data_IF_935585299001
#
_entry.id   IF_935585299001
#
_cell.length_a   1.000
_cell.length_b   1.000
_cell.length_c   1.000
_cell.angle_alpha   90.00
_cell.angle_beta   90.00
_cell.angle_gamma   90.00
#
_symmetry.space_group_name_H-M   'P 1'
#
loop_
_entity.id
_entity.type
_entity.pdbx_description
1 polymer ?
#
# COMPACT_ATOMS: atom_id res chain seq x y z
N UNK A 1 -12.61 7.46 17.37
CA UNK A 1 -11.66 7.09 15.50
C UNK A 1 -12.46 6.93 14.81
N UNK A 2 -12.81 7.65 13.71
CA UNK A 2 -13.54 7.32 12.73
C UNK A 2 -12.98 6.23 11.53
N UNK A 3 -13.03 5.05 11.64
CA UNK A 3 -12.90 4.07 10.95
C UNK A 3 -12.99 4.15 9.48
N UNK A 4 -11.89 4.87 8.53
CA UNK A 4 -12.12 4.95 7.22
C UNK A 4 -12.28 4.13 6.98
N UNK A 5 -13.61 3.33 6.28
CA UNK A 5 -13.50 2.48 4.91
C UNK A 5 -13.75 2.89 3.79
N UNK A 6 -12.73 2.26 3.46
CA UNK A 6 -12.79 2.51 2.16
C UNK A 6 -13.43 1.95 1.54
N UNK A 7 -14.48 2.19 0.54
CA UNK A 7 -15.81 1.49 -0.65
C UNK A 7 -14.58 1.23 -1.72
N UNK A 8 -14.43 -0.45 -1.92
CA UNK A 8 -13.66 -0.88 -2.71
C UNK A 8 -14.62 -0.44 -4.07
N UNK A 9 -13.43 -0.03 -5.06
CA UNK A 9 -13.70 0.06 -6.48
C UNK A 9 -13.27 -1.04 -7.57
N UNK A 10 -13.89 -1.46 -8.58
CA UNK A 10 -13.37 -2.48 -9.46
C UNK A 10 -12.03 -1.89 -9.96
N UNK A 11 -11.08 -2.94 -10.16
CA UNK A 11 -9.30 -2.25 -9.88
C UNK A 11 -8.74 -2.26 -8.65
N UNK A 12 -9.65 -2.28 -7.70
CA UNK A 12 -8.61 -2.01 -6.14
C UNK A 12 -7.81 -2.91 -5.66
N UNK A 13 -6.83 -2.64 -5.65
CA UNK A 13 -6.04 -3.38 -5.26
C UNK A 13 -6.00 -4.26 -3.79
N UNK A 14 -5.97 -5.01 -3.14
CA UNK A 14 -6.34 -5.81 -2.02
C UNK A 14 -4.73 -6.79 -1.50
N UNK A 15 -4.94 -6.72 -0.44
CA UNK A 15 -4.08 -7.79 0.17
C UNK A 15 -4.47 -8.85 1.37
N UNK A 16 -4.37 -10.24 1.46
CA UNK A 16 -5.30 -11.16 3.31
C UNK A 16 -4.08 -10.95 3.76
N UNK A 17 -4.69 -11.45 5.29
CA UNK A 17 -3.91 -11.48 5.83
C UNK A 17 -2.71 -12.07 5.77
N UNK A 18 -2.33 -13.14 4.97
CA UNK A 18 -1.27 -14.02 4.65
C UNK A 18 -0.07 -12.97 3.68
N UNK A 19 -0.57 -11.61 3.42
CA UNK A 19 0.18 -10.80 2.40
C UNK A 19 0.01 -11.36 1.03
N UNK A 20 -1.05 -11.89 0.16
CA UNK A 20 -1.39 -12.17 -1.15
C UNK A 20 -2.01 -11.21 -1.57
N UNK A 21 -1.38 -10.69 -2.54
CA UNK A 21 -1.95 -9.04 -3.40
C UNK A 21 -2.95 -9.93 -4.35
N UNK A 22 -3.75 -9.28 -4.49
CA UNK A 22 -5.10 -9.17 -5.68
C UNK A 22 -5.54 -8.38 -5.90
N UNK A 23 -6.53 -8.29 -6.77
CA UNK A 23 -7.08 -6.88 -7.81
C UNK A 23 -8.99 -7.33 -7.98
N UNK A 24 -9.39 -6.30 -7.31
CA UNK A 24 -10.96 -6.61 -7.38
C UNK A 24 -11.62 -6.49 -8.70
N UNK A 25 -12.32 -7.88 -9.21
CA UNK A 25 -13.03 -7.83 -10.46
C UNK A 25 -14.82 -7.74 -10.01
N UNK A 26 -15.17 -7.92 -9.09
CA UNK A 26 -16.52 -8.17 -8.84
C UNK A 26 -17.09 -7.53 -7.12
N UNK A 27 -17.94 -6.37 -7.26
CA UNK A 27 -18.28 -6.23 -6.07
C UNK A 27 -19.99 -7.16 -5.96
N UNK A 28 -19.96 -7.43 -4.95
CA UNK A 28 -22.05 -7.92 -4.72
C UNK A 28 -22.16 -9.19 -4.78
N UNK A 29 -23.18 -9.51 -4.28
CA UNK A 29 -23.69 -10.74 -3.75
C UNK A 29 -23.21 -11.88 -4.43
N UNK A 30 -23.34 -13.00 -4.03
CA UNK A 30 -22.85 -14.10 -4.80
C UNK A 30 -23.51 -15.28 -5.41
N UNK A 31 -24.02 -15.86 -5.84
CA UNK A 31 -24.79 -16.88 -5.92
C UNK A 31 -25.00 -18.06 -5.60
N UNK A 32 -23.95 -18.65 -5.01
CA UNK A 32 -23.40 -19.75 -3.97
C UNK A 32 -23.34 -19.24 -2.40
N UNK A 33 -23.71 -17.93 -2.16
CA UNK A 33 -23.67 -17.22 -0.62
C UNK A 33 -24.86 -18.11 -0.20
N UNK A 34 -25.03 -18.13 1.10
CA UNK A 34 -26.28 -18.78 2.12
C UNK A 34 -26.85 -17.23 2.26
N UNK A 35 -26.73 -16.11 2.40
CA UNK A 35 -27.29 -14.98 2.12
C UNK A 35 -27.37 -14.12 0.76
N UNK A 36 -27.99 -14.09 0.35
CA UNK A 36 -27.96 -13.73 -1.03
C UNK A 36 -27.77 -12.08 -0.80
N UNK A 37 -28.34 -11.33 -0.23
CA UNK A 37 -28.19 -9.94 0.27
C UNK A 37 -26.32 -9.57 0.48
N UNK A 38 -25.44 -10.31 0.85
CA UNK A 38 -24.16 -10.23 1.57
C UNK A 38 -23.07 -9.74 0.49
N UNK A 39 -22.71 -8.76 0.32
CA UNK A 39 -21.26 -8.23 -0.48
C UNK A 39 -20.30 -8.97 -0.76
N UNK A 40 -19.98 -9.33 -1.31
CA UNK A 40 -18.68 -10.07 -1.32
C UNK A 40 -17.70 -9.45 -2.76
N UNK A 41 -16.43 -9.31 -2.30
CA UNK A 41 -15.05 -8.96 -3.48
C UNK A 41 -15.17 -10.36 -4.15
N UNK A 42 -15.09 -9.92 -5.33
CA UNK A 42 -14.54 -10.79 -6.11
C UNK A 42 -13.37 -10.47 -6.91
N UNK A 43 -12.34 -11.33 -6.46
CA UNK A 43 -10.70 -11.28 -6.23
C UNK A 43 -10.00 -12.05 -7.90
N UNK A 44 -9.20 -11.04 -8.25
CA UNK A 44 -7.95 -12.23 -8.93
C UNK A 44 -7.22 -11.55 -8.07
N UNK A 45 -6.06 -13.08 -7.49
CA UNK A 45 -5.02 -13.02 -6.83
C UNK A 45 -3.88 -13.29 -7.88
N UNK A 46 -2.78 -12.63 -7.64
CA UNK A 46 -1.58 -12.37 -8.11
C UNK A 46 -0.70 -13.43 -8.22
N UNK A 47 -1.18 -13.83 -7.22
CA UNK A 47 -0.63 -15.99 -7.06
C UNK A 47 -1.78 -16.52 -7.56
N UNK A 48 -1.70 -17.16 -8.75
CA UNK A 48 -2.67 -18.30 -9.21
C UNK A 48 -3.01 -19.25 -7.90
N UNK A 49 -2.50 -19.73 -7.52
CA UNK A 49 -2.58 -20.71 -6.36
C UNK A 49 -2.82 -20.19 -5.41
N UNK A 50 -3.11 -18.76 -4.78
CA UNK A 50 -3.64 -18.76 -4.18
C UNK A 50 -5.82 -18.90 -4.45
N UNK A 51 -6.08 -18.49 -5.39
CA UNK A 51 -7.31 -18.43 -5.77
C UNK A 51 -7.57 -19.68 -5.59
N UNK A 52 -9.09 -19.79 -6.01
CA UNK A 52 -10.07 -21.21 -5.55
C UNK A 52 -10.77 -21.96 -7.11
N UNK A 53 -10.68 -20.24 -8.19
CA UNK A 53 -11.94 -20.69 -9.26
C UNK A 53 -11.57 -19.44 -10.44
N UNK A 54 -12.66 -19.37 -11.47
CA UNK A 54 -12.63 -18.60 -12.75
C UNK A 54 -13.06 -17.40 -12.28
N UNK A 55 -14.14 -17.58 -11.06
CA UNK A 55 -15.04 -16.32 -11.26
C UNK A 55 -16.70 -16.73 -11.22
N UNK A 56 -16.89 -18.39 -11.81
CA UNK A 56 -18.17 -18.63 -11.74
C UNK A 56 -17.98 -19.52 -10.38
N UNK A 57 -19.23 -20.16 -9.86
CA UNK A 57 -19.95 -20.38 -9.30
C UNK A 57 -21.28 -21.24 -9.51
N UNK A 58 -21.32 -22.54 -8.57
CA UNK A 58 -22.38 -23.44 -8.93
C UNK A 58 -23.89 -22.35 -7.28
N UNK A 59 -24.60 -22.27 -8.41
CA UNK A 59 -25.79 -21.47 -8.05
C UNK A 59 -26.23 -22.07 -6.66
N UNK A 60 -26.83 -21.69 -5.38
CA UNK A 60 -27.31 -22.29 -4.19
C UNK A 60 -28.67 -22.86 -4.62
N UNK A 61 -29.74 -22.19 -5.81
CA UNK A 61 -30.77 -21.85 -5.99
C UNK A 61 -31.21 -23.12 -6.75
N UNK A 62 -30.77 -23.32 -7.84
CA UNK A 62 -30.96 -24.19 -9.47
C UNK A 62 -30.06 -24.70 -9.64
N UNK A 63 -28.51 -24.62 -8.90
CA UNK A 63 -27.75 -25.38 -9.18
C UNK A 63 -27.11 -25.27 -10.48
N UNK A 64 -27.86 -24.16 -10.98
CA UNK A 64 -26.54 -23.40 -12.57
C UNK A 64 -25.07 -23.46 -12.07
N UNK A 65 -24.69 -22.87 -13.37
CA UNK A 65 -23.16 -22.91 -13.22
C UNK A 65 -23.38 -21.07 -13.29
N UNK A 66 -23.17 -19.85 -12.50
CA UNK A 66 -23.30 -18.63 -12.51
C UNK A 66 -21.74 -18.11 -12.43
N UNK A 67 -21.65 -17.24 -13.76
CA UNK A 67 -20.60 -16.29 -13.62
C UNK A 67 -20.51 -14.52 -13.28
N UNK A 68 -19.55 -14.31 -12.08
CA UNK A 68 -19.80 -13.21 -11.59
C UNK A 68 -18.42 -12.25 -12.62
N UNK A 69 -17.45 -12.96 -12.48
CA UNK A 69 -16.38 -12.14 -13.09
C UNK A 69 -15.53 -12.73 -14.30
N UNK A 70 -14.81 -12.97 -15.13
CA UNK A 70 -13.81 -13.46 -15.18
C UNK A 70 -11.95 -12.48 -14.62
N UNK A 71 -11.17 -13.86 -14.52
CA UNK A 71 -9.87 -13.53 -14.96
C UNK A 71 -9.11 -12.79 -15.30
N UNK A 72 -8.52 -11.90 -14.92
CA UNK A 72 -7.87 -10.96 -16.83
C UNK A 72 -6.80 -11.52 -17.19
N UNK A 73 -6.22 -12.81 -16.08
CA UNK A 73 -5.06 -13.21 -16.73
C UNK A 73 -5.15 -14.88 -17.54
N UNK A 74 -6.86 -14.84 -17.36
CA UNK A 74 -7.35 -16.37 -18.12
C UNK A 74 -7.11 -17.57 -16.98
N UNK A 75 -6.48 -17.01 -15.94
CA UNK A 75 -6.42 -17.87 -14.97
C UNK A 75 -7.74 -18.96 -14.56
N UNK A 76 -7.87 -20.34 -14.31
CA UNK A 76 -9.39 -21.14 -13.61
C UNK A 76 -8.82 -21.13 -12.62
N UNK A 77 -8.02 -20.38 -11.77
CA UNK A 77 -8.05 -20.86 -10.24
C UNK A 77 -7.22 -20.10 -9.55
N UNK A 78 -7.12 -18.34 -10.03
CA UNK A 78 -6.29 -17.05 -9.99
C UNK A 78 -7.87 -16.60 -8.59
N UNK A 79 -8.78 -16.88 -8.70
CA UNK A 79 -9.89 -16.00 -8.32
C UNK A 79 -10.38 -16.35 -7.14
N UNK A 80 -11.13 -15.49 -6.25
CA UNK A 80 -11.92 -15.99 -4.96
C UNK A 80 -12.89 -14.76 -4.90
N UNK A 81 -14.14 -15.23 -3.92
CA UNK A 81 -15.12 -14.42 -3.36
C UNK A 81 -14.47 -14.13 -1.99
N UNK A 82 -14.29 -13.02 -1.40
CA UNK A 82 -14.28 -12.67 0.04
C UNK A 82 -15.04 -11.25 0.32
N UNK A 83 -15.10 -11.55 1.73
CA UNK A 83 -15.87 -10.18 2.19
C UNK A 83 -15.01 -9.21 2.72
N UNK A 84 -15.25 -8.21 2.28
CA UNK A 84 -14.45 -6.90 2.76
C UNK A 84 -13.69 -6.66 3.94
N UNK A 85 -14.39 -7.32 4.86
CA UNK A 85 -13.85 -7.38 6.19
C UNK A 85 -12.56 -8.04 6.57
N UNK A 86 -11.73 -8.67 5.25
CA UNK A 86 -10.85 -10.26 5.49
C UNK A 86 -9.91 -9.17 4.60
N UNK A 87 -10.33 -8.41 3.82
CA UNK A 87 -9.32 -7.38 2.87
C UNK A 87 -8.23 -6.47 3.50
N UNK A 88 -7.09 -6.67 3.13
CA UNK A 88 -6.17 -4.88 3.28
C UNK A 88 -5.96 -4.31 2.25
N UNK A 89 -6.51 -3.07 2.49
CA UNK A 89 -6.84 -1.79 1.23
C UNK A 89 -5.51 -1.23 0.84
N UNK A 90 -4.49 -0.99 1.42
CA UNK A 90 -3.25 -0.81 2.11
C UNK A 90 -3.71 0.44 3.11
N UNK A 91 -2.77 1.12 2.45
CA UNK A 91 -2.11 2.70 3.24
C UNK A 91 -1.60 3.85 2.47
N UNK A 92 -1.86 5.01 3.45
CA UNK A 92 -1.61 6.29 2.63
C UNK A 92 -0.57 6.18 2.79
N UNK A 93 0.19 7.37 1.82
CA UNK A 93 1.68 7.99 1.31
C UNK A 93 2.01 7.81 2.98
N UNK A 94 1.58 9.28 3.53
CA UNK A 94 1.84 9.91 4.66
C UNK A 94 2.26 9.01 5.74
N UNK A 95 1.45 7.80 5.96
CA UNK A 95 1.42 6.95 7.03
C UNK A 95 2.75 6.29 6.70
N UNK A 96 2.81 5.69 4.93
CA UNK A 96 4.50 4.91 5.28
C UNK A 96 5.55 5.47 5.19
N UNK A 97 5.40 7.01 4.97
CA UNK A 97 6.16 7.62 5.41
C UNK A 97 6.97 7.76 6.63
N UNK A 98 5.57 8.15 7.69
CA UNK A 98 6.09 8.47 9.01
C UNK A 98 6.12 6.75 10.05
N UNK A 99 6.30 5.76 9.05
CA UNK A 99 6.21 4.09 9.41
C UNK A 99 7.47 4.21 9.06
N UNK A 100 8.15 4.06 8.04
CA UNK A 100 9.20 4.43 7.73
C UNK A 100 10.90 4.83 7.99
N UNK A 101 10.58 6.32 8.48
CA UNK A 101 11.12 7.61 8.74
C UNK A 101 10.38 8.07 9.49
N UNK A 102 11.69 8.42 10.54
CA UNK A 102 11.12 9.57 11.48
C UNK A 102 11.25 11.14 12.00
N UNK A 103 10.41 11.57 12.30
CA UNK A 103 9.99 13.02 12.69
C UNK A 103 11.72 13.84 13.18
N UNK A 104 12.15 14.77 12.88
CA UNK A 104 12.82 15.15 13.79
C UNK A 104 13.05 15.10 15.34
N UNK A 105 11.88 15.12 15.79
CA UNK A 105 11.37 15.55 17.44
C UNK A 105 11.39 14.66 18.25
N UNK A 106 11.14 12.96 17.25
CA UNK A 106 11.42 11.87 18.18
C UNK A 106 12.17 11.62 18.66
N UNK A 107 11.55 11.19 20.14
CA UNK A 107 12.28 10.71 21.55
C UNK A 107 13.57 9.62 20.89
N UNK A 108 14.57 9.30 21.12
CA UNK A 108 15.92 8.34 21.13
C UNK A 108 15.29 7.04 21.71
N UNK A 109 15.13 5.70 20.78
CA UNK A 109 15.34 4.55 21.33
C UNK A 109 16.42 4.49 22.53
N UNK A 110 17.47 4.45 22.55
CA UNK A 110 18.78 4.88 23.16
C UNK A 110 19.32 5.69 23.82
N UNK A 111 18.54 6.64 24.44
CA UNK A 111 19.23 7.39 25.16
C UNK A 111 20.55 7.42 25.63
N UNK A 112 22.30 8.10 25.36
CA UNK A 112 22.85 7.69 25.85
C UNK A 112 23.21 6.31 25.54
N UNK A 113 23.53 5.86 24.72
CA UNK A 113 23.76 4.29 23.92
C UNK A 113 22.99 3.72 24.50
N UNK A 114 22.14 3.40 25.21
CA UNK A 114 21.47 2.64 26.06
C UNK A 114 19.97 2.60 25.69
N UNK A 115 19.53 1.24 25.84
CA UNK A 115 18.24 1.01 25.38
C UNK A 115 17.24 0.51 27.05
N UNK A 116 16.54 1.45 27.35
CA UNK A 116 15.94 1.58 28.51
C UNK A 116 15.00 0.50 28.73
N UNK A 117 15.29 -0.51 29.88
CA UNK A 117 14.38 -1.60 30.24
C UNK A 117 14.66 -2.84 29.45
N UNK A 118 16.15 -2.99 28.36
CA UNK A 118 16.58 -4.00 27.81
C UNK A 118 17.84 -4.36 28.68
N UNK A 119 17.86 -5.64 29.22
CA UNK A 119 19.18 -6.28 29.48
C UNK A 119 19.04 -7.74 29.18
N UNK A 120 20.74 -7.92 28.46
CA UNK A 120 21.01 -9.03 28.39
C UNK A 120 21.13 -9.97 29.48
N UNK A 121 20.94 -11.44 29.97
CA UNK A 121 21.46 -12.38 30.61
C UNK A 121 22.65 -13.14 30.18
N UNK A 122 23.58 -12.90 30.81
CA UNK A 122 25.30 -13.37 30.95
C UNK A 122 24.76 -15.15 31.37
N UNK A 123 25.65 -15.86 30.92
CA UNK A 123 25.69 -17.43 31.06
C UNK A 123 26.00 -17.58 32.76
N UNK A 124 26.28 -16.49 33.54
CA UNK A 124 26.62 -16.31 34.81
C UNK A 124 25.84 -15.83 35.81
N UNK A 125 24.65 -15.40 34.93
CA UNK A 125 23.32 -14.80 35.89
C UNK A 125 23.39 -13.07 35.93
N UNK A 126 24.53 -12.95 35.51
CA UNK A 126 24.40 -11.62 36.17
C UNK A 126 23.54 -10.45 34.45
N UNK A 127 23.02 -9.92 34.92
CA UNK A 127 22.19 -8.93 33.80
C UNK A 127 23.22 -7.80 33.22
N UNK A 128 23.25 -7.64 31.78
CA UNK A 128 24.23 -6.78 31.44
C UNK A 128 23.26 -5.72 30.53
N UNK A 129 23.60 -4.59 30.16
CA UNK A 129 22.73 -3.50 29.76
C UNK A 129 22.97 -3.70 28.47
N UNK A 130 22.14 -3.29 27.39
CA UNK A 130 22.16 -3.59 26.33
C UNK A 130 22.54 -1.95 25.80
N UNK A 131 23.77 -2.11 24.45
CA UNK A 131 24.34 -0.65 24.22
C UNK A 131 23.59 -0.39 22.74
N UNK A 132 23.70 0.31 22.42
CA UNK A 132 23.25 0.79 20.88
C UNK A 132 24.18 1.81 20.44
N UNK A 133 25.52 1.68 19.43
CA UNK A 133 26.33 2.67 19.17
C UNK A 133 25.93 2.99 17.93
N UNK A 134 25.01 4.34 17.54
CA UNK A 134 24.79 4.76 16.59
C UNK A 134 23.50 5.22 15.76
N UNK A 135 22.74 5.32 17.32
CA UNK A 135 21.49 5.75 16.67
C UNK A 135 21.87 7.07 15.77
N UNK A 136 22.28 8.14 16.51
CA UNK A 136 22.62 9.87 16.26
C UNK A 136 22.77 9.74 14.77
N UNK A 137 23.32 8.36 14.63
CA UNK A 137 24.30 8.38 12.67
C UNK A 137 23.29 8.06 12.07
N UNK A 138 21.97 6.77 12.72
CA UNK A 138 20.77 6.09 11.88
C UNK A 138 19.82 6.97 11.85
N UNK A 139 20.07 7.81 12.69
CA UNK A 139 18.32 9.09 12.76
C UNK A 139 19.17 9.68 11.82
N UNK A 140 20.12 10.29 11.46
CA UNK A 140 20.30 11.34 10.26
C UNK A 140 19.72 10.34 9.18
N UNK A 141 20.14 9.41 8.74
CA UNK A 141 19.38 8.16 7.60
C UNK A 141 17.91 8.03 7.23
N UNK A 142 17.15 8.67 8.66
CA UNK A 142 15.89 8.23 8.96
C UNK A 142 15.13 9.62 8.82
N UNK A 143 15.76 10.83 9.20
CA UNK A 143 14.75 12.25 9.24
C UNK A 143 14.25 12.84 7.60
N UNK A 144 13.21 12.59 7.35
CA UNK A 144 12.37 12.80 6.09
C UNK A 144 12.77 14.62 5.43
N UNK A 145 12.82 15.34 6.89
CA UNK A 145 13.61 16.71 6.51
C UNK A 145 14.80 16.55 5.66
N UNK A 146 15.69 15.50 6.01
CA UNK A 146 17.42 15.69 5.76
C UNK A 146 17.16 15.03 4.61
N UNK A 147 16.20 13.86 4.20
CA UNK A 147 16.45 12.94 3.13
C UNK A 147 15.78 13.98 1.95
N UNK A 148 16.34 13.99 0.35
CA UNK A 148 15.74 14.21 -1.00
C UNK A 148 15.25 12.95 -1.39
N UNK A 149 16.00 11.74 -1.10
CA UNK A 149 15.18 10.26 -1.86
C UNK A 149 14.68 9.42 -1.01
N UNK A 150 13.29 8.87 -1.09
CA UNK A 150 12.78 8.12 -0.70
C UNK A 150 12.44 6.75 -1.17
N UNK A 151 13.13 5.69 -0.37
CA UNK A 151 12.29 4.38 -1.14
C UNK A 151 11.00 3.75 -0.38
N UNK A 152 10.11 3.74 -0.49
CA UNK A 152 8.78 3.05 0.19
C UNK A 152 8.01 1.71 -1.24
N UNK A 153 9.17 1.35 -1.36
CA UNK A 153 9.27 -0.18 -2.20
C UNK A 153 8.01 -1.13 -1.42
N UNK A 154 7.20 -1.43 -2.22
CA UNK A 154 6.19 -3.30 -1.21
C UNK A 154 5.76 -2.28 0.09
N UNK A 155 5.28 -1.09 0.58
CA UNK A 155 4.90 -0.94 1.60
C UNK A 155 3.38 -0.21 1.74
N UNK A 156 3.05 -0.86 0.33
CA UNK A 156 1.54 -1.04 0.54
C UNK A 156 0.71 0.24 0.47
N UNK A 157 1.56 0.85 -0.15
CA UNK A 157 0.61 2.58 -0.36
C UNK A 157 0.31 2.11 -1.44
N UNK A 158 -1.31 2.99 -1.23
CA UNK A 158 -2.14 2.77 -1.83
C UNK A 158 -3.41 3.67 -2.69
N UNK A 159 -3.55 4.94 -1.85
CA UNK A 159 -3.69 6.50 -2.08
C UNK A 159 -2.86 7.30 -1.40
N UNK A 160 -3.40 8.60 -1.82
CA UNK A 160 -2.35 10.13 -1.22
C UNK A 160 -2.73 9.85 0.25
N UNK A 161 -4.33 9.89 0.53
CA UNK A 161 -4.82 9.85 1.67
C UNK A 161 -6.23 11.44 1.58
N UNK A 162 -6.15 11.49 2.92
CA UNK A 162 -7.81 12.07 2.65
C UNK A 162 -7.23 14.25 2.90
N UNK A 163 -6.13 14.20 3.56
CA UNK A 163 -5.39 15.71 3.34
C UNK A 163 -4.46 15.40 3.12
N UNK A 164 -4.39 15.55 1.61
CA UNK A 164 -3.10 15.85 0.98
C UNK A 164 -2.39 16.65 0.99
N UNK A 165 -2.68 18.15 1.45
CA UNK A 165 -1.97 18.92 1.97
C UNK A 165 -0.94 18.99 3.07
N UNK A 166 -0.96 17.77 3.89
CA UNK A 166 -0.05 17.18 5.31
C UNK A 166 1.49 16.58 3.79
N UNK A 167 1.04 16.11 2.84
CA UNK A 167 1.89 15.47 1.66
C UNK A 167 3.18 16.94 1.82
N UNK A 168 2.69 18.47 1.09
CA UNK A 168 3.44 18.86 0.74
C UNK A 168 4.24 19.42 1.98
N UNK A 169 3.77 19.78 3.16
CA UNK A 169 4.22 20.00 4.73
C UNK A 169 5.55 18.73 4.71
N UNK A 170 5.13 17.69 4.99
CA UNK A 170 5.84 16.74 4.98
C UNK A 170 7.16 16.10 4.31
N UNK A 171 6.56 16.22 2.93
CA UNK A 171 7.16 15.94 1.70
C UNK A 171 7.28 16.20 0.85
N UNK A 172 7.24 17.82 0.78
CA UNK A 172 7.49 18.69 -0.52
C UNK A 172 8.48 18.59 -1.31
N UNK A 173 9.75 18.93 -0.42
CA UNK A 173 11.06 18.97 -1.06
C UNK A 173 11.70 17.74 -1.60
N UNK A 174 10.98 16.58 -1.26
CA UNK A 174 11.69 15.35 -1.51
C UNK A 174 12.08 15.56 -3.60
N UNK A 175 12.89 14.82 -3.98
CA UNK A 175 13.08 14.88 -5.22
C UNK A 175 13.00 13.85 -5.79
N UNK A 176 13.25 12.62 -5.49
CA UNK A 176 13.29 10.93 -5.58
C UNK A 176 12.26 10.37 -5.25
N UNK A 177 11.36 9.95 -5.55
CA UNK A 177 9.67 9.28 -4.49
C UNK A 177 10.15 7.77 -5.71
N UNK A 178 10.37 6.54 -4.75
CA UNK A 178 9.90 5.06 -5.24
C UNK A 178 9.27 4.38 -4.73
N UNK A 179 8.15 4.42 -5.47
CA UNK A 179 6.78 4.02 -5.10
C UNK A 179 6.79 2.48 -5.45
N UNK A 180 8.04 1.55 -6.02
CA UNK A 180 7.85 0.76 -6.62
C UNK A 180 7.06 -0.67 -6.15
N UNK A 181 6.30 -1.98 -6.96
CA UNK A 181 5.30 -2.68 -6.38
C UNK A 181 4.50 -2.64 -5.03
N UNK A 182 3.73 -1.33 -4.66
CA UNK A 182 2.68 -1.00 -3.84
C UNK A 182 1.46 -1.56 -4.54
N UNK A 183 0.47 -0.90 -3.89
CA UNK A 183 -1.10 -1.02 -4.31
C UNK A 183 -1.49 0.34 -4.92
N UNK A 184 -1.10 0.36 -6.00
CA UNK A 184 -1.50 2.20 -6.33
C UNK A 184 -2.23 1.51 -7.78
N UNK A 185 -3.14 1.35 -8.22
CA UNK A 185 -4.27 1.29 -9.17
C UNK A 185 -4.98 2.28 -10.60
N UNK A 186 -5.08 3.55 -9.85
CA UNK A 186 -5.65 4.59 -10.54
C UNK A 186 -4.40 5.67 -10.02
N UNK A 187 -4.20 6.42 -11.72
CA UNK A 187 -3.49 7.22 -11.83
C UNK A 187 -3.67 8.73 -11.10
N UNK A 188 -4.98 8.57 -10.72
CA UNK A 188 -5.43 10.01 -10.11
C UNK A 188 -4.59 10.17 -8.74
N UNK A 189 -4.85 9.00 -7.96
CA UNK A 189 -4.42 8.82 -7.11
C UNK A 189 -2.24 9.18 -6.22
N UNK A 190 -2.04 8.71 -7.97
CA UNK A 190 -0.76 9.17 -8.08
C UNK A 190 -0.45 10.46 -8.31
N UNK A 191 -1.39 11.06 -9.05
CA UNK A 191 -1.78 12.18 -9.20
C UNK A 191 -1.87 13.67 -7.84
N UNK A 192 -2.36 13.35 -7.08
CA UNK A 192 -2.66 13.31 -5.72
C UNK A 192 -1.42 13.38 -4.98
N UNK A 193 -0.61 12.42 -5.19
CA UNK A 193 0.37 12.25 -4.29
C UNK A 193 1.56 13.70 -5.24
N UNK A 194 2.21 13.01 -5.88
CA UNK A 194 2.95 14.00 -7.02
C UNK A 194 2.80 15.79 -7.25
N UNK A 195 1.82 16.03 -7.29
CA UNK A 195 1.18 17.60 -7.31
C UNK A 195 1.53 18.14 -6.00
N UNK A 196 1.69 17.81 -4.99
CA UNK A 196 2.40 17.81 -3.47
C UNK A 196 3.51 18.04 -3.38
N UNK A 197 4.23 17.23 -4.06
CA UNK A 197 6.03 16.91 -4.11
C UNK A 197 6.31 18.15 -5.25
N UNK A 198 6.55 19.47 -4.49
CA UNK A 198 7.13 20.43 -5.37
C UNK A 198 8.50 20.39 -6.20
N UNK A 199 9.57 19.57 -5.67
CA UNK A 199 10.71 19.97 -5.67
C UNK A 199 10.95 18.15 -7.01
N UNK A 200 9.94 17.12 -7.26
CA UNK A 200 9.68 15.87 -7.20
C UNK A 200 10.78 16.10 -8.80
N UNK A 201 11.76 14.85 -9.05
CA UNK A 201 12.49 15.21 -10.40
C UNK A 201 12.22 13.73 -10.78
N UNK A 202 12.26 12.58 -9.93
CA UNK A 202 12.39 11.27 -10.52
C UNK A 202 11.27 10.40 -9.49
N UNK A 203 10.08 9.39 -10.46
CA UNK A 203 9.40 8.90 -9.45
C UNK A 203 9.11 7.60 -9.92
N UNK A 204 9.34 6.51 -9.43
CA UNK A 204 9.33 5.00 -9.79
C UNK A 204 7.92 4.21 -9.13
N UNK A 205 7.16 4.21 -10.36
CA UNK A 205 6.13 3.02 -10.40
C UNK A 205 5.70 1.86 -10.74
N UNK A 206 7.35 1.55 -11.18
CA UNK A 206 7.44 -0.36 -11.74
C UNK A 206 6.61 -0.81 -10.66
N UNK A 207 5.96 -2.20 -10.95
CA UNK A 207 5.47 -3.30 -10.77
C UNK A 207 4.35 -2.65 -9.95
N UNK A 208 3.28 -1.54 -10.09
CA UNK A 208 1.96 -1.42 -9.95
C UNK A 208 1.14 -1.67 -10.84
N UNK A 209 -0.45 -1.72 -10.37
CA UNK A 209 -0.97 -2.47 -11.16
C UNK A 209 -1.86 -1.21 -11.65
N UNK A 210 -0.88 -0.21 -12.40
CA UNK A 210 -1.68 0.88 -12.94
C UNK A 210 -2.59 0.39 -14.45
N UNK A 211 -3.62 0.60 -14.91
CA UNK A 211 -4.86 0.86 -15.49
C UNK A 211 -3.34 1.37 -16.60
N UNK A 212 -3.71 1.15 -18.13
CA UNK A 212 -3.43 2.53 -19.38
C UNK A 212 -3.37 4.08 -18.85
N UNK A 213 -2.46 4.81 -18.57
CA UNK A 213 -3.21 6.23 -18.26
C UNK A 213 -3.18 7.16 -19.19
N UNK A 214 -3.63 6.51 -20.95
CA UNK A 214 -4.08 7.38 -21.79
C UNK A 214 -5.32 7.75 -22.23
N UNK A 215 -5.73 9.29 -22.08
CA UNK A 215 -4.71 10.18 -22.07
C UNK A 215 -4.47 10.75 -20.44
N UNK A 216 -2.94 10.98 -19.99
CA UNK A 216 -2.08 11.21 -18.82
C UNK A 216 -3.71 12.23 -18.26
N UNK A 217 -3.83 12.00 -16.81
CA UNK A 217 -4.58 12.62 -16.44
C UNK A 217 -4.42 14.19 -16.15
N UNK A 218 -4.83 15.17 -15.56
CA UNK A 218 -4.70 16.61 -15.72
C UNK A 218 -3.78 16.69 -15.02
N UNK A 219 -4.10 16.02 -13.21
CA UNK A 219 -2.77 16.14 -12.64
C UNK A 219 -1.17 15.60 -12.99
N UNK A 220 -1.16 15.46 -13.80
CA UNK A 220 0.00 14.78 -14.39
C UNK A 220 0.82 16.25 -14.91
N UNK A 221 0.11 17.03 -15.68
CA UNK A 221 0.29 18.02 -16.83
C UNK A 221 1.10 18.65 -16.07
N UNK A 222 0.82 19.10 -14.54
CA UNK A 222 0.90 20.26 -13.95
C UNK A 222 2.63 19.45 -13.02
N UNK A 223 2.93 18.30 -13.04
CA UNK A 223 4.41 17.94 -12.59
C UNK A 223 4.76 17.92 -13.36
N UNK A 224 4.65 17.40 -14.55
CA UNK A 224 6.03 17.52 -15.85
C UNK A 224 5.96 18.85 -16.65
N UNK A 225 5.76 19.58 -16.21
CA UNK A 225 5.77 21.14 -16.89
C UNK A 225 7.06 22.40 -16.51
N UNK A 226 7.82 21.52 -15.45
CA UNK A 226 8.73 22.58 -14.75
C UNK A 226 10.00 21.80 -15.11
N UNK A 227 10.23 20.81 -15.11
CA UNK A 227 11.35 19.47 -15.26
C UNK A 227 11.55 18.21 -15.57
N UNK A 228 9.97 17.94 -16.16
CA UNK A 228 10.34 17.03 -16.93
C UNK A 228 10.33 15.48 -15.64
N UNK A 229 9.65 14.77 -15.38
CA UNK A 229 9.34 13.72 -14.20
C UNK A 229 9.59 12.81 -14.94
N UNK A 230 10.73 11.40 -14.59
CA UNK A 230 10.67 11.04 -14.95
C UNK A 230 10.20 9.73 -14.55
N UNK A 231 9.65 9.17 -14.98
CA UNK A 231 8.48 8.22 -14.90
C UNK A 231 9.41 6.43 -14.95
#
# INVERSE_FOLDING_TARGET
MSTFTITPTIGTRISDSDGFLGTVLYIGPVSSAKNQKETYCGIEWDDSTRGKHDGSVISREDKSIVRHFRCESGSLTAGSFVKSSKLNFGVDFCQTLSERYVQLDAPLLAPDNKFRGCVAMTKGGRSKQIEFHGEEKIRKYQQVEGIEKVALRGAGVSHAGDDTEKIAEYAGHLTEVDLQGNMLHDWEEVGKIINQLSALEMLHLNANRLGNPEPLPETFKNAIGGGGIGI
#
